data_IF_562339065009
#
_entry.id   IF_562339065009
#
_cell.length_a   1.000
_cell.length_b   1.000
_cell.length_c   1.000
_cell.angle_alpha   90.00
_cell.angle_beta   90.00
_cell.angle_gamma   90.00
#
_symmetry.space_group_name_H-M   'P 1'
#
loop_
_entity.id
_entity.type
_entity.pdbx_description
1 polymer ?
#
# COMPACT_ATOMS: atom_id res chain seq x y z
N UNK A 1 0.80 -23.02 -3.37
CA UNK A 1 1.79 -22.09 -2.16
C UNK A 1 0.54 -21.32 -1.27
N UNK A 2 0.34 -21.52 0.20
CA UNK A 2 -0.49 -20.63 1.12
C UNK A 2 -0.34 -19.18 0.04
N UNK A 3 -1.34 -18.65 -0.92
CA UNK A 3 -2.25 -16.97 -0.76
C UNK A 3 -2.04 -16.71 0.57
N UNK A 4 -0.70 -15.87 1.18
CA UNK A 4 -0.47 -14.98 2.00
C UNK A 4 -1.41 -14.18 1.41
N UNK A 5 -2.80 -13.98 2.25
CA UNK A 5 -3.37 -12.67 2.20
C UNK A 5 -2.88 -11.12 2.61
N UNK A 6 -1.57 -11.45 3.64
CA UNK A 6 -0.77 -10.07 3.92
C UNK A 6 0.70 -10.54 3.89
N UNK A 7 1.35 -9.82 2.92
CA UNK A 7 2.68 -9.75 3.07
C UNK A 7 3.14 -8.48 2.73
N UNK A 8 4.62 -8.29 3.05
CA UNK A 8 5.27 -6.94 2.27
C UNK A 8 6.67 -7.61 2.19
N UNK A 9 7.42 -7.19 1.68
CA UNK A 9 8.41 -7.46 0.85
C UNK A 9 9.12 -5.99 0.09
N UNK A 10 10.63 -6.10 -0.07
CA UNK A 10 11.42 -5.57 -0.58
C UNK A 10 11.80 -5.59 -1.53
N UNK A 11 12.08 -4.66 -2.66
CA UNK A 11 12.54 -4.96 -4.16
C UNK A 11 13.40 -3.61 -4.57
N UNK A 12 14.68 -3.66 -3.81
CA UNK A 12 15.74 -2.12 -4.32
C UNK A 12 14.89 -1.03 -3.22
N UNK A 13 14.40 0.39 -3.43
CA UNK A 13 13.46 1.50 -3.08
C UNK A 13 12.23 1.20 -3.02
N UNK A 14 11.78 0.25 -3.59
CA UNK A 14 10.28 -0.41 -3.25
C UNK A 14 10.07 -1.08 -2.26
N UNK A 15 8.96 -0.91 -1.35
CA UNK A 15 8.04 -1.33 -0.63
C UNK A 15 7.04 -2.28 -1.22
N UNK A 16 6.67 -3.30 -1.38
CA UNK A 16 5.40 -3.79 -2.13
C UNK A 16 4.85 -4.47 -0.48
N UNK A 17 3.57 -4.09 -0.62
CA UNK A 17 2.84 -4.66 1.02
C UNK A 17 1.46 -4.81 0.28
N UNK A 18 1.00 -6.43 0.33
CA UNK A 18 0.00 -6.78 -0.01
C UNK A 18 -1.02 -6.90 0.79
N UNK A 19 -2.62 -6.90 1.03
CA UNK A 19 -3.47 -7.13 1.87
C UNK A 19 -4.87 -7.05 1.02
N UNK A 20 -5.03 -8.27 0.70
CA UNK A 20 -5.61 -9.51 -0.47
C UNK A 20 -6.71 -10.20 0.28
N UNK A 21 -7.96 -10.36 -0.30
CA UNK A 21 -8.96 -11.49 -0.11
C UNK A 21 -9.33 -10.97 0.97
N UNK A 22 -9.87 -12.51 1.36
CA UNK A 22 -10.65 -12.20 3.08
C UNK A 22 -9.85 -11.78 4.54
N UNK A 23 -9.84 -10.93 4.36
CA UNK A 23 -8.93 -10.36 5.90
C UNK A 23 -9.55 -9.90 7.37
N UNK A 24 -9.11 -9.87 7.90
CA UNK A 24 -9.96 -9.78 10.09
C UNK A 24 -8.89 -8.93 10.69
N UNK A 25 -9.51 -8.26 11.86
CA UNK A 25 -8.86 -7.12 12.29
C UNK A 25 -7.15 -7.70 12.95
N UNK A 26 -7.39 -9.03 12.85
CA UNK A 26 -6.18 -9.81 13.51
C UNK A 26 -5.02 -9.50 12.20
N UNK A 27 -5.14 -9.85 11.12
CA UNK A 27 -4.69 -10.07 9.96
C UNK A 27 -4.04 -8.69 9.53
N UNK A 28 -4.82 -7.81 9.83
CA UNK A 28 -4.74 -5.89 9.78
C UNK A 28 -3.23 -5.61 10.63
N UNK A 29 -2.91 -6.30 12.26
CA UNK A 29 -2.60 -6.10 13.04
C UNK A 29 -1.42 -6.96 12.93
N UNK A 30 -1.28 -8.13 12.28
CA UNK A 30 -0.34 -8.46 11.88
C UNK A 30 0.52 -8.15 10.82
N UNK A 31 -0.06 -7.09 9.87
CA UNK A 31 0.57 -7.15 8.48
C UNK A 31 1.28 -5.75 8.80
N UNK A 32 0.53 -4.89 9.76
CA UNK A 32 1.14 -3.48 10.11
C UNK A 32 2.37 -3.73 10.81
N UNK A 33 2.75 -5.05 11.93
CA UNK A 33 3.96 -4.99 11.94
C UNK A 33 4.98 -4.73 11.66
N UNK A 34 4.38 -5.92 10.59
CA UNK A 34 5.59 -6.01 9.10
C UNK A 34 6.04 -5.25 8.41
N UNK A 35 4.61 -4.20 8.40
CA UNK A 35 4.93 -3.20 7.05
C UNK A 35 5.80 -1.81 7.95
N UNK A 36 5.37 -1.62 9.30
CA UNK A 36 5.63 -0.73 9.89
C UNK A 36 7.05 -1.01 10.07
N UNK A 37 7.83 -2.17 10.31
CA UNK A 37 9.54 -2.94 10.58
C UNK A 37 10.07 -2.01 9.35
N UNK A 38 9.26 -2.49 8.23
CA UNK A 38 10.14 -1.96 6.96
C UNK A 38 9.98 -0.40 6.73
N UNK A 39 9.20 0.45 6.97
CA UNK A 39 9.40 1.67 6.78
C UNK A 39 10.45 1.84 7.94
N UNK A 40 10.14 2.08 8.74
CA UNK A 40 10.93 2.43 9.98
C UNK A 40 12.49 2.17 9.61
N UNK A 41 12.89 1.02 9.02
CA UNK A 41 14.24 0.39 8.86
C UNK A 41 15.00 1.78 7.78
N UNK A 42 14.31 1.84 6.72
CA UNK A 42 14.37 3.13 6.06
C UNK A 42 14.71 4.10 6.20
N UNK A 43 13.51 4.88 6.93
CA UNK A 43 13.25 6.06 7.99
C UNK A 43 15.05 5.76 8.99
N UNK A 44 14.72 5.06 9.28
CA UNK A 44 16.33 5.05 10.36
C UNK A 44 17.76 5.40 9.95
N UNK A 45 17.61 4.71 8.46
CA UNK A 45 18.67 4.88 7.62
C UNK A 45 18.47 5.76 7.07
N UNK A 46 17.97 6.88 6.81
CA UNK A 46 17.73 8.19 6.23
C UNK A 46 17.44 7.98 4.41
N UNK A 47 17.17 6.74 4.63
CA UNK A 47 16.62 6.74 3.13
C UNK A 47 15.42 6.57 2.84
N UNK A 48 15.04 7.04 1.44
CA UNK A 48 13.20 7.25 1.23
C UNK A 48 12.79 5.99 0.52
N UNK A 49 12.05 5.92 -0.10
CA UNK A 49 10.99 4.83 -0.43
C UNK A 49 9.83 5.05 -1.49
N UNK A 50 9.22 3.91 -1.97
CA UNK A 50 8.58 3.93 -2.95
C UNK A 50 7.30 3.02 -2.10
N UNK A 51 6.20 3.15 -2.26
CA UNK A 51 5.09 2.30 -1.56
C UNK A 51 4.33 1.33 -3.05
N UNK A 52 4.41 0.59 -3.33
CA UNK A 52 3.28 -0.25 -4.10
C UNK A 52 2.26 -0.74 -2.94
N UNK A 53 1.24 -0.63 -2.75
CA UNK A 53 -0.14 -1.19 -1.86
C UNK A 53 -1.01 -1.65 -2.50
N UNK A 54 -0.76 -2.94 -3.15
CA UNK A 54 -1.66 -3.93 -3.48
C UNK A 54 -2.91 -4.91 -2.19
N UNK A 55 -3.84 -3.58 -3.28
CA UNK A 55 -5.32 -4.45 -2.75
C UNK A 55 -6.45 -5.18 -3.73
N UNK A 56 -5.63 -5.44 -4.76
CA UNK A 56 -6.39 -6.52 -5.85
C UNK A 56 -7.31 -7.25 -5.20
N UNK A 57 -8.33 -7.43 -5.48
CA UNK A 57 -8.61 -9.12 -4.55
C UNK A 57 -9.66 -8.67 -3.33
N UNK A 58 -8.88 -7.98 -2.46
CA UNK A 58 -9.66 -7.73 -1.17
C UNK A 58 -11.28 -7.39 -1.36
N UNK A 59 -11.75 -8.34 -0.57
CA UNK A 59 -13.02 -8.95 -0.40
C UNK A 59 -13.27 -7.83 1.05
N UNK A 60 -14.32 -6.96 0.94
CA UNK A 60 -14.90 -5.83 2.11
C UNK A 60 -15.46 -6.95 2.92
N UNK A 61 -14.77 -6.82 3.70
CA UNK A 61 -14.70 -7.85 5.52
C UNK A 61 -15.32 -6.65 6.50
N UNK A 62 -16.82 -6.09 6.89
CA UNK A 62 -16.84 -5.15 7.97
C UNK A 62 -16.44 -4.17 7.94
N UNK A 63 -16.71 -2.57 7.85
CA UNK A 63 -16.18 -1.58 7.97
C UNK A 63 -15.57 -1.13 9.27
N UNK A 64 -15.31 -1.82 10.29
CA UNK A 64 -14.14 -2.03 11.11
C UNK A 64 -12.83 -1.86 10.62
N UNK A 65 -12.80 -3.07 9.96
CA UNK A 65 -11.37 -3.91 9.37
C UNK A 65 -11.19 -2.16 8.37
N UNK A 66 -11.95 -2.04 7.70
CA UNK A 66 -11.19 -0.88 6.65
C UNK A 66 -10.49 0.33 7.52
N UNK A 67 -11.66 1.08 8.28
CA UNK A 67 -11.13 1.72 9.54
C UNK A 67 -9.70 1.62 10.43
N UNK A 68 -9.34 -0.02 10.61
CA UNK A 68 -8.33 -0.44 11.60
C UNK A 68 -7.05 0.06 10.19
N UNK A 69 -7.02 -0.54 9.32
CA UNK A 69 -6.50 -0.31 7.97
C UNK A 69 -5.88 1.09 7.83
N UNK A 70 -6.83 1.91 7.55
CA UNK A 70 -6.19 3.56 7.21
C UNK A 70 -5.94 4.28 8.29
N UNK A 71 -6.32 3.62 9.58
CA UNK A 71 -5.81 4.60 10.87
C UNK A 71 -4.17 4.52 11.10
N UNK A 72 -4.06 3.30 10.61
CA UNK A 72 -2.68 2.54 10.57
C UNK A 72 -1.53 2.96 9.59
N UNK A 73 -2.25 2.70 8.37
CA UNK A 73 -1.68 3.25 6.94
C UNK A 73 -1.65 4.58 6.71
N UNK A 74 -2.26 5.18 6.78
CA UNK A 74 -2.37 6.37 7.20
C UNK A 74 -1.58 7.28 7.95
N UNK A 75 -0.43 6.87 8.84
CA UNK A 75 0.57 7.19 9.35
C UNK A 75 1.49 8.59 8.69
N UNK A 76 1.30 9.85 9.19
CA UNK A 76 2.50 11.01 8.54
C UNK A 76 3.32 10.72 8.13
N UNK A 77 4.44 9.97 9.47
CA UNK A 77 5.54 9.71 9.45
C UNK A 77 6.21 8.85 8.31
N UNK A 78 5.11 7.56 8.07
CA UNK A 78 5.36 7.24 7.03
C UNK A 78 4.97 7.49 5.66
N UNK A 79 4.07 8.20 5.51
CA UNK A 79 3.74 8.88 4.24
C UNK A 79 4.58 9.85 3.79
N UNK A 80 5.13 10.67 4.73
CA UNK A 80 5.88 11.73 4.79
C UNK A 80 7.66 11.41 3.95
N UNK A 81 8.00 10.27 4.16
CA UNK A 81 8.98 9.38 3.94
C UNK A 81 9.08 8.68 2.42
N UNK A 82 7.94 8.49 2.23
CA UNK A 82 6.98 8.19 0.84
C UNK A 82 7.62 8.78 0.06
N UNK A 83 8.54 8.57 -1.12
CA UNK A 83 8.61 9.64 -2.15
C UNK A 83 6.69 9.22 -3.37
N UNK A 84 6.70 8.28 -3.46
CA UNK A 84 5.37 7.87 -4.34
C UNK A 84 4.23 6.61 -3.97
N UNK A 85 3.50 6.77 -3.98
CA UNK A 85 2.35 5.54 -3.39
C UNK A 85 1.48 5.26 -4.76
N UNK A 86 1.54 3.94 -4.99
CA UNK A 86 0.77 3.53 -6.18
C UNK A 86 0.07 2.46 -4.88
N UNK A 87 -1.32 2.14 -5.64
CA UNK A 87 -2.36 1.83 -5.30
C UNK A 87 -2.71 0.71 -6.54
N UNK A 88 -2.69 -0.41 -6.21
CA UNK A 88 -3.60 -1.74 -7.04
C UNK A 88 -4.46 -2.29 -6.27
N UNK A 89 -5.48 -1.89 -7.35
CA UNK A 89 -7.29 -1.78 -6.79
C UNK A 89 -7.86 -3.05 -7.71
N UNK A 90 -8.79 -3.15 -7.99
CA UNK A 90 -10.55 -3.93 -8.42
C UNK A 90 -10.51 -2.37 -9.39
N UNK A 91 -10.50 -2.66 -11.17
CA UNK A 91 -10.84 -1.69 -11.55
C UNK A 91 -12.98 -1.35 -11.46
N UNK A 92 -13.21 -0.25 -11.28
CA UNK A 92 -14.31 0.21 -10.46
C UNK A 92 -14.58 1.36 -10.34
N UNK A 93 -15.93 1.96 -9.52
CA UNK A 93 -16.14 2.88 -8.90
C UNK A 93 -15.65 3.25 -7.90
N UNK A 94 -14.74 2.27 -6.85
CA UNK A 94 -13.84 2.42 -6.02
C UNK A 94 -12.36 3.39 -6.27
N UNK A 95 -12.04 2.65 -7.46
CA UNK A 95 -10.63 3.44 -8.19
C UNK A 95 -11.28 4.47 -9.06
N UNK A 96 -12.06 4.94 -9.79
CA UNK A 96 -13.11 6.04 -10.02
C UNK A 96 -12.62 7.16 -8.84
N UNK A 97 -13.88 7.01 -8.01
CA UNK A 97 -13.89 8.02 -6.49
C UNK A 97 -12.26 8.39 -6.16
N UNK A 98 -11.60 7.23 -5.73
CA UNK A 98 -9.90 7.53 -5.37
C UNK A 98 -9.11 8.38 -6.35
N UNK A 99 -9.38 8.00 -7.63
CA UNK A 99 -8.31 8.86 -8.52
C UNK A 99 -9.21 10.66 -8.53
N UNK A 100 -10.75 10.60 -8.49
CA UNK A 100 -11.24 11.81 -8.37
C UNK A 100 -10.83 12.27 -7.70
N UNK A 101 -10.64 12.20 -6.46
CA UNK A 101 -10.46 12.46 -4.95
C UNK A 101 -9.13 12.94 -4.73
N UNK A 102 -8.37 12.32 -5.47
CA UNK A 102 -6.69 12.33 -5.02
C UNK A 102 -6.26 14.09 -5.53
N UNK A 103 -5.77 14.25 -4.24
CA UNK A 103 -5.32 15.68 -4.61
C UNK A 103 -3.26 15.59 -4.52
N UNK A 104 -2.89 14.46 -4.58
CA UNK A 104 -1.51 13.99 -4.15
C UNK A 104 -1.09 13.49 -5.61
N UNK A 105 0.06 14.37 -6.45
CA UNK A 105 0.50 14.16 -7.58
C UNK A 105 1.51 12.77 -7.02
N UNK A 106 1.91 12.23 -5.98
CA UNK A 106 2.41 11.25 -6.11
C UNK A 106 1.77 10.29 -5.61
N UNK A 107 0.54 10.30 -5.04
CA UNK A 107 -0.63 9.09 -5.17
C UNK A 107 -1.40 8.73 -6.39
N UNK A 108 -0.72 7.48 -6.61
CA UNK A 108 -1.63 7.15 -8.07
C UNK A 108 -2.44 5.60 -7.99
N UNK A 109 -3.72 5.14 -8.54
CA UNK A 109 -3.95 4.32 -8.63
C UNK A 109 -3.75 3.35 -9.93
N UNK A 110 -4.16 2.38 -9.70
CA UNK A 110 -3.54 1.20 -11.10
C UNK A 110 -4.72 0.18 -10.91
N UNK A 111 -4.98 -0.62 -12.04
CA UNK A 111 -5.92 -2.12 -11.91
C UNK A 111 -4.45 -3.42 -12.38
N UNK A 112 -3.82 -2.64 -13.21
CA UNK A 112 -2.14 -3.74 -13.51
C UNK A 112 -1.30 -4.09 -12.87
N UNK A 113 -0.60 -4.55 -13.03
CA UNK A 113 0.66 -4.49 -11.97
C UNK A 113 1.96 -3.86 -12.57
N UNK A 114 1.59 -4.58 -13.95
CA UNK A 114 3.11 -4.07 -14.55
C UNK A 114 2.96 -2.45 -14.93
N UNK A 115 1.80 -1.75 -15.04
CA UNK A 115 1.61 -0.46 -14.88
C UNK A 115 1.62 0.69 -13.69
N UNK A 116 1.36 -0.38 -12.86
CA UNK A 116 1.79 0.25 -11.38
C UNK A 116 3.14 0.54 -11.11
N UNK A 117 3.79 -0.89 -11.65
CA UNK A 117 5.45 -0.52 -11.10
C UNK A 117 5.86 0.33 -11.98
N UNK A 118 5.54 0.53 -13.05
CA UNK A 118 6.49 1.40 -14.05
C UNK A 118 5.88 2.89 -13.33
N UNK A 119 4.75 3.34 -13.08
CA UNK A 119 4.15 4.45 -12.56
C UNK A 119 5.34 4.88 -11.16
N UNK A 120 5.46 4.00 -10.18
CA UNK A 120 6.30 4.14 -9.12
C UNK A 120 7.36 4.10 -9.62
N UNK A 121 8.41 3.75 -10.66
CA UNK A 121 9.91 4.08 -11.91
C UNK A 121 9.90 5.50 -12.19
N UNK A 122 8.30 6.22 -12.73
CA UNK A 122 8.79 7.10 -12.76
C UNK A 122 9.36 8.35 -11.97
N UNK A 123 8.83 8.06 -10.00
CA UNK A 123 9.68 8.93 -9.30
C UNK A 123 11.06 8.52 -8.89
N UNK A 124 12.03 9.32 -9.16
CA UNK A 124 13.36 9.30 -8.99
C UNK A 124 13.58 9.31 -7.43
N UNK A 125 14.56 8.70 -7.29
CA UNK A 125 15.19 8.99 -5.88
C UNK A 125 15.94 9.95 -5.32
#
# INVERSE_FOLDING_TARGET
MSEQNISTTVSGDIIVTHLIGKIKTDDVNEWYNGFEKVCQQFISEGRQYKLLVDRKGYTLDHFSIQKTWKDKFFNETILNQSIAIVFLLEEGEIMNDLQQSNTKESVNFFDNYDEAFIGLNEYPI
#
